data_IF_101557540704
#
_entry.id   IF_101557540704
#
_cell.length_a   1.000
_cell.length_b   1.000
_cell.length_c   1.000
_cell.angle_alpha   90.00
_cell.angle_beta   90.00
_cell.angle_gamma   90.00
#
_symmetry.space_group_name_H-M   'P 1'
#
loop_
_entity.id
_entity.type
_entity.pdbx_description
1 polymer ?
#
# COMPACT_ATOMS: atom_id res chain seq x y z
N UNK A 1 -2.09 13.82 -1.02
CA UNK A 1 -2.18 13.16 -0.42
C UNK A 1 -1.89 11.71 -0.51
N UNK A 2 -1.11 10.73 0.24
CA UNK A 2 -0.46 9.62 0.57
C UNK A 2 -1.17 8.98 0.83
N UNK A 3 -1.88 7.39 0.14
CA UNK A 3 -2.99 6.88 0.75
C UNK A 3 -1.87 5.75 1.11
N UNK A 4 -1.78 4.89 2.04
CA UNK A 4 -1.45 4.17 2.75
C UNK A 4 -1.22 2.85 1.73
N UNK A 5 0.26 2.28 1.65
CA UNK A 5 0.33 1.84 0.20
C UNK A 5 -0.39 1.60 -1.05
N UNK A 6 -0.16 3.52 -1.70
CA UNK A 6 -0.65 3.54 -2.35
C UNK A 6 -2.21 2.68 -2.56
N UNK A 7 -2.77 2.25 -1.74
CA UNK A 7 -3.95 1.86 -2.02
C UNK A 7 -5.29 2.60 -2.44
N UNK A 8 -5.27 2.39 -3.85
CA UNK A 8 -6.55 3.00 -4.50
C UNK A 8 -7.82 2.26 -4.50
N UNK A 9 -8.96 3.02 -4.54
CA UNK A 9 -9.74 2.74 -4.96
C UNK A 9 -10.81 4.69 -5.46
N UNK A 10 -11.81 4.53 -6.17
CA UNK A 10 -12.79 5.28 -6.80
C UNK A 10 -13.56 5.66 -5.50
N UNK A 11 -14.04 4.92 -4.84
CA UNK A 11 -14.65 4.92 -3.17
C UNK A 11 -13.58 6.25 -2.50
N UNK A 12 -12.82 5.74 -2.52
CA UNK A 12 -11.19 6.69 -1.48
C UNK A 12 -11.33 7.93 -2.30
N UNK A 13 -10.99 8.41 -3.45
CA UNK A 13 -11.12 9.28 -4.67
C UNK A 13 -12.34 10.22 -4.08
N UNK A 14 -13.14 9.65 -4.47
CA UNK A 14 -14.33 10.43 -3.75
C UNK A 14 -14.50 11.13 -2.52
N UNK A 15 -14.28 10.53 -1.28
CA UNK A 15 -13.51 11.16 -0.23
C UNK A 15 -12.80 12.01 0.31
N UNK A 16 -11.71 12.24 -0.83
CA UNK A 16 -10.62 12.96 -0.52
C UNK A 16 -10.91 14.54 -1.02
N UNK A 17 -11.59 14.20 -2.07
CA UNK A 17 -12.24 15.34 -3.12
C UNK A 17 -13.25 16.21 -1.83
N UNK A 18 -14.05 15.13 -1.22
CA UNK A 18 -15.28 15.89 -0.30
C UNK A 18 -14.31 16.60 0.75
N UNK A 19 -13.24 16.26 1.11
CA UNK A 19 -12.49 16.68 2.20
C UNK A 19 -11.65 17.42 1.90
N UNK A 20 -11.50 18.46 0.25
CA UNK A 20 -10.79 19.13 -0.62
C UNK A 20 -9.39 18.89 -0.49
N UNK A 21 -8.83 17.58 -0.57
CA UNK A 21 -7.58 17.54 -0.91
C UNK A 21 -7.79 17.38 -2.34
N UNK A 22 -6.33 18.16 -2.90
CA UNK A 22 -6.25 18.26 -4.60
C UNK A 22 -5.87 17.40 -5.44
N UNK A 23 -4.57 16.67 -4.67
CA UNK A 23 -3.91 16.11 -5.45
C UNK A 23 -3.85 14.50 -4.57
N UNK A 24 -3.80 13.48 -5.36
CA UNK A 24 -3.23 12.12 -4.65
C UNK A 24 -1.97 11.36 -6.06
N UNK A 25 -1.33 10.38 -5.00
CA UNK A 25 -0.33 9.97 -5.54
C UNK A 25 -0.61 8.50 -5.68
N UNK A 26 -0.22 8.91 -6.65
CA UNK A 26 -0.70 6.64 -7.05
C UNK A 26 0.53 5.82 -7.74
N UNK A 27 0.37 4.57 -7.86
CA UNK A 27 1.40 3.94 -8.77
C UNK A 27 1.36 4.04 -9.85
N UNK A 28 1.82 3.99 -11.33
CA UNK A 28 2.01 3.67 -12.18
C UNK A 28 1.12 2.54 -12.94
N UNK A 29 0.62 1.34 -12.23
CA UNK A 29 -0.36 0.13 -12.65
C UNK A 29 -1.73 0.95 -12.02
N UNK A 30 -1.42 1.54 -11.23
CA UNK A 30 -3.33 2.57 -11.40
C UNK A 30 -3.59 2.68 -12.67
N UNK A 31 -3.18 3.13 -13.10
CA UNK A 31 -3.25 4.01 -14.87
C UNK A 31 -4.32 3.25 -15.56
N UNK A 32 -3.77 2.27 -15.54
CA UNK A 32 -4.74 0.93 -16.78
C UNK A 32 -4.05 -0.84 -15.99
N UNK A 33 -3.51 -0.69 -15.19
CA UNK A 33 -3.29 -2.10 -14.80
C UNK A 33 -2.04 -2.63 -15.76
N UNK A 34 -1.74 -1.82 -16.00
CA UNK A 34 -0.17 -2.70 -16.58
C UNK A 34 0.89 -1.14 -16.30
N UNK A 35 2.15 -1.94 -16.16
CA UNK A 35 3.55 -1.55 -16.26
C UNK A 35 4.06 -0.87 -17.25
N UNK A 36 4.87 0.38 -17.01
CA UNK A 36 5.23 1.57 -18.30
C UNK A 36 4.80 1.98 -19.04
N UNK A 37 3.65 1.87 -18.90
CA UNK A 37 2.35 2.64 -20.04
C UNK A 37 2.15 3.94 -19.58
N UNK A 38 2.13 4.63 -18.12
CA UNK A 38 1.76 5.84 -18.12
C UNK A 38 2.67 6.85 -18.55
N UNK A 39 2.47 8.25 -19.26
CA UNK A 39 3.39 9.21 -19.33
C UNK A 39 3.57 9.86 -18.35
N UNK A 40 4.67 9.60 -17.43
CA UNK A 40 4.90 10.71 -16.35
C UNK A 40 4.95 11.97 -16.41
N UNK A 41 5.44 13.03 -17.63
CA UNK A 41 5.49 13.96 -18.05
C UNK A 41 3.58 14.36 -18.21
N UNK A 42 2.62 14.05 -18.54
CA UNK A 42 1.50 14.54 -18.42
C UNK A 42 0.67 14.99 -16.93
N UNK A 43 0.23 15.60 -17.45
CA UNK A 43 -1.26 15.89 -16.55
C UNK A 43 -2.19 15.79 -16.68
N UNK A 44 -2.62 14.99 -15.36
CA UNK A 44 -4.00 14.13 -14.94
C UNK A 44 -5.02 14.43 -14.06
N UNK A 45 -6.03 14.45 -14.31
CA UNK A 45 -7.00 14.47 -13.50
C UNK A 45 -8.23 13.84 -13.28
N UNK A 46 -7.89 13.30 -12.07
CA UNK A 46 -9.85 12.10 -11.94
C UNK A 46 -10.93 12.66 -12.97
N UNK A 47 -11.39 11.56 -13.72
CA UNK A 47 -12.45 12.17 -14.37
C UNK A 47 -13.65 12.72 -13.68
N UNK A 48 -14.46 13.41 -14.66
CA UNK A 48 -15.44 14.71 -13.42
C UNK A 48 -15.23 15.46 -12.32
N UNK A 49 -13.59 15.53 -11.84
CA UNK A 49 -13.61 16.12 -10.71
C UNK A 49 -11.86 17.09 -11.25
N UNK A 50 -11.83 17.67 -10.42
CA UNK A 50 -10.71 18.78 -10.27
C UNK A 50 -9.16 18.12 -9.55
N UNK A 51 -9.60 16.73 -8.59
CA UNK A 51 -8.91 15.99 -8.12
C UNK A 51 -7.46 15.75 -8.68
N UNK A 52 -6.05 16.03 -8.54
CA UNK A 52 -5.27 16.03 -9.72
C UNK A 52 -4.86 14.71 -9.22
N UNK A 53 -3.80 13.89 -10.52
CA UNK A 53 -3.93 12.90 -10.24
C UNK A 53 -1.99 12.49 -10.56
N UNK A 54 -1.25 12.15 -9.72
CA UNK A 54 0.00 11.79 -10.04
C UNK A 54 0.29 10.61 -9.73
N UNK A 55 1.11 9.82 -10.52
CA UNK A 55 2.20 8.58 -11.15
C UNK A 55 3.53 8.88 -10.19
N UNK A 56 4.07 7.81 -9.19
CA UNK A 56 5.64 7.60 -9.33
C UNK A 56 5.83 6.61 -10.68
N UNK A 57 6.67 6.92 -10.74
CA UNK A 57 7.88 5.71 -11.50
C UNK A 57 8.15 4.41 -10.88
N UNK A 58 7.37 3.50 -10.76
CA UNK A 58 7.78 2.35 -10.35
C UNK A 58 9.17 1.97 -9.80
N UNK A 59 9.96 1.58 -11.68
CA UNK A 59 10.86 1.01 -11.75
C UNK A 59 11.66 2.17 -10.92
N UNK A 60 12.19 3.28 -10.50
CA UNK A 60 12.88 4.27 -10.49
C UNK A 60 12.50 4.46 -8.74
N UNK A 61 11.49 4.55 -8.26
CA UNK A 61 11.12 4.08 -7.18
C UNK A 61 11.58 3.30 -6.42
N UNK A 62 11.85 2.06 -7.41
CA UNK A 62 11.83 0.37 -6.29
C UNK A 62 13.52 0.53 -6.52
N UNK A 63 14.45 0.81 -6.76
CA UNK A 63 16.07 1.07 -6.93
C UNK A 63 15.89 1.13 -5.22
N UNK A 64 15.54 1.73 -5.21
CA UNK A 64 16.15 2.85 -3.10
C UNK A 64 16.05 1.25 -2.31
N UNK A 65 15.20 0.40 -2.94
CA UNK A 65 14.87 -0.64 -1.57
C UNK A 65 15.50 -1.70 -2.13
N UNK A 66 16.24 -2.07 -3.24
CA UNK A 66 16.50 -3.24 -3.74
C UNK A 66 18.25 -3.48 -3.17
N UNK A 67 19.40 -2.46 -2.77
CA UNK A 67 20.38 -2.05 -2.40
C UNK A 67 21.44 -2.34 -3.98
N UNK A 68 20.50 -1.92 -5.17
CA UNK A 68 21.50 -2.05 -6.14
C UNK A 68 22.24 -0.53 -6.47
N UNK A 69 21.98 0.29 -5.53
CA UNK A 69 22.01 1.65 -6.17
C UNK A 69 23.53 2.06 -5.28
N UNK A 70 24.44 2.08 -5.73
CA UNK A 70 25.79 1.64 -4.63
C UNK A 70 26.44 3.47 -4.92
N UNK A 71 25.92 4.54 -6.08
CA UNK A 71 26.73 5.91 -6.61
C UNK A 71 25.59 6.63 -7.34
N UNK A 72 25.88 7.96 -7.71
CA UNK A 72 24.96 9.11 -8.07
C UNK A 72 24.98 8.66 -9.61
N UNK A 73 26.04 7.94 -10.41
CA UNK A 73 26.12 7.23 -11.61
C UNK A 73 25.19 6.54 -11.73
N UNK A 74 24.81 5.19 -10.94
CA UNK A 74 24.03 3.87 -10.69
C UNK A 74 22.46 4.75 -11.23
N UNK A 75 22.55 5.87 -10.16
CA UNK A 75 21.54 6.43 -10.57
C UNK A 75 20.84 7.07 -11.56
N UNK A 76 22.01 7.81 -12.25
CA UNK A 76 21.89 8.63 -13.53
C UNK A 76 21.79 7.83 -14.88
N UNK A 77 21.88 6.30 -14.84
CA UNK A 77 21.99 5.22 -15.63
C UNK A 77 20.84 4.79 -15.41
N UNK A 78 20.04 4.23 -14.24
CA UNK A 78 18.83 4.01 -14.49
C UNK A 78 18.10 5.00 -14.55
N UNK A 79 17.89 5.95 -14.37
CA UNK A 79 16.97 7.09 -15.38
C UNK A 79 17.06 6.95 -16.54
N UNK A 80 18.39 7.34 -17.17
CA UNK A 80 18.50 6.89 -18.65
C UNK A 80 18.04 5.91 -19.34
N UNK A 81 18.03 4.80 -18.73
CA UNK A 81 17.67 3.57 -19.09
C UNK A 81 16.42 3.43 -19.62
N UNK A 82 15.57 4.12 -18.01
CA UNK A 82 14.09 4.54 -17.67
C UNK A 82 13.28 5.00 -19.35
N UNK A 83 14.04 6.58 -19.07
CA UNK A 83 13.72 7.38 -20.01
C UNK A 83 12.35 8.00 -20.16
N UNK A 84 11.67 7.57 -19.29
CA UNK A 84 10.41 7.76 -19.51
C UNK A 84 10.20 9.20 -18.35
N UNK A 85 11.02 9.56 -17.88
CA UNK A 85 11.48 10.79 -16.68
C UNK A 85 12.52 11.92 -17.24
N UNK A 86 12.07 12.42 -18.23
CA UNK A 86 12.93 13.39 -18.67
C UNK A 86 12.51 14.84 -18.53
N UNK A 87 11.26 15.19 -18.11
CA UNK A 87 10.71 16.53 -17.33
C UNK A 87 10.65 16.12 -16.34
N UNK A 88 10.11 14.84 -15.75
CA UNK A 88 9.51 14.96 -14.07
C UNK A 88 10.09 14.05 -14.31
N UNK A 89 10.22 13.65 -12.95
CA UNK A 89 11.02 12.12 -11.68
C UNK A 89 10.09 12.47 -10.36
N UNK A 90 8.85 11.52 -10.87
CA UNK A 90 8.18 11.07 -9.38
C UNK A 90 8.91 9.91 -8.66
N UNK A 91 8.93 10.18 -7.22
CA UNK A 91 9.34 9.37 -6.88
C UNK A 91 8.35 8.87 -5.28
N UNK A 92 7.94 7.40 -4.76
CA UNK A 92 7.55 7.55 -4.23
C UNK A 92 8.35 5.90 -3.18
N UNK A 93 8.68 6.34 -2.04
CA UNK A 93 9.09 5.24 -0.99
C UNK A 93 9.02 5.21 0.24
N UNK A 94 9.18 4.11 1.14
CA UNK A 94 9.64 4.18 2.71
C UNK A 94 10.85 4.56 2.59
N UNK A 95 10.24 5.77 3.83
CA UNK A 95 11.77 6.65 4.54
C UNK A 95 12.57 5.74 5.14
N UNK A 96 12.17 5.01 5.89
CA UNK A 96 13.07 3.76 6.23
C UNK A 96 14.11 3.18 5.29
N UNK A 97 14.17 3.27 3.81
CA UNK A 97 15.07 2.88 3.29
C UNK A 97 16.34 3.52 3.00
N UNK A 98 16.02 4.74 3.62
CA UNK A 98 17.36 6.18 3.32
C UNK A 98 17.98 6.35 4.84
N UNK A 99 18.82 4.78 5.04
CA UNK A 99 19.49 4.61 5.81
C UNK A 99 19.21 3.69 7.25
N UNK A 100 18.14 3.49 7.73
CA UNK A 100 17.42 2.11 8.64
C UNK A 100 17.64 0.94 7.90
N UNK A 101 17.35 0.74 6.59
CA UNK A 101 16.73 -0.66 6.03
C UNK A 101 18.63 -0.82 5.04
N UNK A 102 18.93 -0.19 4.33
CA UNK A 102 20.05 0.28 3.51
C UNK A 102 20.72 1.41 4.04
N UNK A 103 21.86 1.17 5.16
CA UNK A 103 22.92 2.03 5.42
C UNK A 103 23.49 2.42 4.73
N UNK A 104 24.13 3.90 4.27
CA UNK A 104 24.62 4.98 4.13
C UNK A 104 23.31 5.39 2.22
N UNK A 105 22.52 4.83 2.76
CA UNK A 105 21.68 4.92 1.33
C UNK A 105 21.66 6.77 1.42
N UNK A 106 20.96 7.22 2.46
CA UNK A 106 20.71 8.51 3.18
C UNK A 106 21.58 9.51 2.64
N UNK A 107 23.08 8.75 2.63
CA UNK A 107 24.18 10.06 1.34
C UNK A 107 24.15 10.14 0.59
N UNK A 108 23.96 8.72 -0.21
CA UNK A 108 23.84 9.05 -1.82
C UNK A 108 22.57 9.41 -1.88
N UNK A 109 21.41 9.41 -0.99
CA UNK A 109 19.86 10.46 -1.59
C UNK A 109 20.24 11.75 -1.82
N UNK A 110 21.42 11.95 -0.47
CA UNK A 110 21.92 13.61 -0.81
C UNK A 110 22.59 13.92 -1.56
N UNK A 111 23.66 13.50 -2.27
CA UNK A 111 24.52 13.35 -3.92
C UNK A 111 23.34 13.46 -4.61
N UNK A 112 22.65 12.82 -4.78
CA UNK A 112 21.61 12.79 -5.54
C UNK A 112 20.91 14.51 -5.82
N UNK A 113 20.50 14.58 -4.57
CA UNK A 113 19.63 16.03 -4.68
C UNK A 113 20.57 17.09 -4.72
N UNK A 114 22.01 17.13 -4.55
CA UNK A 114 23.20 18.15 -4.62
C UNK A 114 23.35 17.82 -6.25
N UNK A 115 23.13 17.17 -6.77
CA UNK A 115 22.80 17.23 -8.54
C UNK A 115 22.09 18.64 -9.26
N UNK A 116 22.27 18.68 -10.06
CA UNK A 116 21.31 19.63 -10.66
C UNK A 116 20.13 19.48 -11.54
N UNK A 117 19.41 19.18 -10.00
CA UNK A 117 18.05 18.46 -10.06
C UNK A 117 16.89 19.55 -8.92
N UNK A 118 16.04 20.10 -10.05
CA UNK A 118 14.94 21.34 -9.75
C UNK A 118 14.21 19.92 -8.33
N UNK A 119 14.34 20.20 -7.06
CA UNK A 119 12.71 19.79 -6.33
C UNK A 119 11.68 20.56 -6.31
N UNK A 120 10.76 19.60 -6.61
CA UNK A 120 9.18 20.42 -6.46
C UNK A 120 8.48 20.01 -5.64
N UNK A 121 7.64 20.11 -4.68
CA UNK A 121 6.43 19.90 -3.76
C UNK A 121 5.77 19.40 -4.61
N UNK A 122 4.37 18.62 -5.05
CA UNK A 122 3.72 18.15 -5.16
C UNK A 122 2.77 19.19 -5.78
N UNK A 123 2.28 20.11 -4.84
CA UNK A 123 1.50 21.18 -5.49
C UNK A 123 2.62 22.30 -6.02
N UNK A 124 3.47 22.44 -6.20
CA UNK A 124 4.54 23.37 -7.12
C UNK A 124 4.48 22.58 -8.55
N UNK A 125 4.78 21.26 -8.44
CA UNK A 125 4.41 20.20 -9.94
C UNK A 125 3.76 20.67 -10.06
N UNK A 126 2.13 21.20 -10.04
CA UNK A 126 0.86 20.55 -10.38
C UNK A 126 0.50 22.12 -10.74
N UNK A 127 1.32 22.94 -9.84
CA UNK A 127 0.89 24.93 -10.84
C UNK A 127 2.22 24.72 -11.99
N UNK A 128 3.38 23.99 -11.79
CA UNK A 128 4.47 24.11 -12.90
C UNK A 128 4.01 23.53 -14.44
N UNK A 129 3.13 22.32 -14.04
CA UNK A 129 1.83 22.18 -15.82
C UNK A 129 1.40 22.77 -16.02
N UNK A 130 1.44 23.20 -17.20
CA UNK A 130 0.75 24.07 -18.11
C UNK A 130 0.05 23.59 -18.91
N UNK A 131 0.60 21.95 -19.08
CA UNK A 131 -0.14 21.28 -20.18
C UNK A 131 -1.47 20.95 -19.96
N UNK A 132 -2.36 20.98 -21.03
CA UNK A 132 -4.21 20.42 -20.71
C UNK A 132 -3.91 18.95 -20.16
N UNK A 133 -4.59 19.08 -19.02
CA UNK A 133 -4.85 18.07 -18.12
C UNK A 133 -5.74 16.75 -18.86
N UNK A 134 -4.99 15.40 -18.82
CA UNK A 134 -5.95 14.14 -19.25
C UNK A 134 -6.86 13.79 -18.17
N UNK A 135 -8.35 13.84 -18.52
CA UNK A 135 -9.19 12.85 -17.38
C UNK A 135 -9.12 11.18 -18.07
N UNK A 136 -8.61 10.72 -16.88
CA UNK A 136 -8.75 9.58 -16.55
C UNK A 136 -9.44 8.89 -15.11
N UNK A 137 -9.65 7.60 -15.49
CA UNK A 137 -10.32 6.51 -14.61
C UNK A 137 -9.47 5.77 -13.91
N UNK A 138 -8.78 5.82 -13.25
CA UNK A 138 -7.85 5.00 -12.41
C UNK A 138 -7.94 3.69 -12.05
N UNK A 139 -7.35 2.76 -12.51
CA UNK A 139 -8.08 1.25 -12.00
C UNK A 139 -7.83 0.89 -9.82
N UNK A 140 -8.28 0.61 -9.45
CA UNK A 140 -7.94 -0.07 -7.94
C UNK A 140 -6.79 -0.99 -8.18
N UNK A 141 -5.97 -0.43 -7.38
CA UNK A 141 -4.28 -1.26 -7.25
C UNK A 141 -3.44 -0.54 -5.68
N UNK A 142 -2.79 -1.06 -5.68
CA UNK A 142 -1.79 -0.32 -4.99
C UNK A 142 -0.32 -0.68 -5.51
N UNK A 143 0.47 0.00 -4.51
CA UNK A 143 1.73 0.13 -5.03
C UNK A 143 2.54 -1.45 -5.53
N UNK A 144 1.93 -2.47 -4.87
CA UNK A 144 2.38 -3.43 -4.95
C UNK A 144 1.83 -4.46 -6.01
N UNK A 145 0.84 -4.73 -5.94
CA UNK A 145 -0.30 -5.14 -7.08
C UNK A 145 1.01 -5.37 -8.49
N UNK A 146 0.21 -6.50 -9.69
CA UNK A 146 1.00 -7.18 -9.80
C UNK A 146 -0.26 -6.68 -11.48
N UNK A 147 0.49 -7.18 -12.68
CA UNK A 147 -0.53 -7.24 -14.13
C UNK A 147 -1.35 -8.07 -13.90
N UNK A 148 -0.74 -9.60 -13.24
CA UNK A 148 -1.42 -10.62 -13.31
C UNK A 148 -2.17 -10.41 -12.28
N UNK A 149 -2.34 -10.30 -11.02
CA UNK A 149 -3.42 -10.06 -9.85
C UNK A 149 -4.39 -8.99 -10.36
N UNK A 150 -3.95 -8.02 -11.39
CA UNK A 150 -5.43 -7.38 -11.64
C UNK A 150 -6.08 -8.06 -12.71
N UNK A 151 -5.40 -9.00 -13.32
CA UNK A 151 -6.03 -9.56 -14.62
C UNK A 151 -7.53 -10.45 -14.02
N UNK A 152 -7.55 -10.72 -12.81
CA UNK A 152 -7.95 -11.42 -11.75
C UNK A 152 -8.95 -10.98 -11.00
N UNK A 153 -8.63 -9.74 -11.12
CA UNK A 153 -9.54 -8.88 -9.87
C UNK A 153 -9.50 -8.66 -8.74
N UNK A 154 -8.02 -9.07 -8.52
CA UNK A 154 -7.40 -9.11 -6.83
C UNK A 154 -6.72 -7.63 -6.78
N UNK A 155 -7.12 -6.60 -6.28
CA UNK A 155 -6.06 -5.75 -6.22
C UNK A 155 -5.48 -5.23 -5.69
N UNK A 156 -5.54 -6.21 -4.30
CA UNK A 156 -4.96 -6.03 -3.08
C UNK A 156 -4.57 -7.22 -2.41
N UNK A 157 -3.75 -8.01 -3.54
CA UNK A 157 -3.36 -9.32 -3.24
C UNK A 157 -2.60 -9.60 -1.42
N UNK A 158 -2.11 -8.16 -1.00
CA UNK A 158 -1.25 -8.85 0.19
C UNK A 158 -1.62 -8.34 1.40
N UNK A 159 -3.38 -7.77 0.93
CA UNK A 159 -4.15 -7.64 2.13
C UNK A 159 -5.95 -8.23 2.23
N UNK A 160 -6.18 -8.59 1.07
CA UNK A 160 -7.13 -9.26 0.70
C UNK A 160 -7.67 -9.87 -0.43
N UNK A 161 -6.73 -11.16 -0.52
CA UNK A 161 -6.46 -11.95 -1.13
C UNK A 161 -8.04 -13.12 -0.87
N UNK A 162 -8.73 -12.97 -1.83
CA UNK A 162 -9.85 -14.36 -2.16
C UNK A 162 -9.81 -15.84 -1.57
N UNK A 163 -8.38 -16.15 -2.02
CA UNK A 163 -7.94 -17.10 -1.80
C UNK A 163 -7.46 -17.11 -0.10
N UNK A 164 -6.89 -16.19 0.71
CA UNK A 164 -6.11 -16.67 1.74
C UNK A 164 -7.30 -16.65 3.03
N UNK A 165 -7.20 -17.82 3.85
CA UNK A 165 -8.22 -17.64 4.32
C UNK A 165 -8.21 -17.21 5.72
N UNK A 166 -6.80 -16.81 5.85
CA UNK A 166 -6.67 -16.19 7.14
C UNK A 166 -7.25 -14.40 7.03
N UNK A 167 -6.96 -13.83 5.62
CA UNK A 167 -7.19 -12.76 5.28
C UNK A 167 -9.04 -12.54 5.14
N UNK A 168 -9.63 -13.88 4.62
CA UNK A 168 -11.12 -13.81 4.88
C UNK A 168 -11.90 -13.98 6.03
N UNK A 169 -10.87 -14.35 6.88
CA UNK A 169 -11.48 -14.34 8.27
C UNK A 169 -10.97 -12.97 9.44
N UNK A 170 -10.24 -12.27 8.87
CA UNK A 170 -9.53 -11.13 9.46
C UNK A 170 -10.80 -9.77 9.04
N UNK A 171 -11.04 -10.09 7.74
CA UNK A 171 -12.27 -9.30 6.92
C UNK A 171 -13.14 -9.18 7.58
N UNK A 172 -13.43 -10.42 7.78
CA UNK A 172 -15.13 -10.80 9.07
C UNK A 172 -14.82 -10.23 9.88
N UNK A 173 -13.96 -10.33 10.44
CA UNK A 173 -13.65 -9.59 11.98
C UNK A 173 -13.92 -8.39 11.67
N UNK A 174 -13.24 -7.48 10.70
CA UNK A 174 -13.15 -6.07 10.33
C UNK A 174 -14.40 -5.63 10.36
N UNK A 175 -14.68 -6.16 10.07
CA UNK A 175 -16.49 -5.52 8.93
C UNK A 175 -17.53 -5.81 9.93
N UNK A 176 -17.55 -7.20 11.09
CA UNK A 176 -18.24 -7.38 12.17
C UNK A 176 -17.45 -5.96 12.86
N UNK A 177 -16.80 -5.12 13.96
CA UNK A 177 -16.16 -4.65 14.42
C UNK A 177 -16.49 -2.68 14.01
N UNK A 178 -16.08 -2.98 12.54
CA UNK A 178 -16.44 -1.51 12.37
C UNK A 178 -18.15 -1.23 12.29
N UNK A 179 -18.75 -2.36 11.45
CA UNK A 179 -20.57 -2.43 11.82
C UNK A 179 -20.62 -1.62 13.17
N UNK A 180 -20.13 -2.82 14.23
CA UNK A 180 -20.56 -2.46 15.51
C UNK A 180 -20.59 -1.41 15.89
N UNK A 181 -19.36 -1.03 16.19
CA UNK A 181 -18.65 0.47 16.61
C UNK A 181 -19.74 1.26 15.87
N UNK A 182 -20.08 1.39 14.98
CA UNK A 182 -20.90 3.07 13.94
C UNK A 182 -22.35 2.70 14.09
N UNK A 183 -22.93 1.27 14.56
CA UNK A 183 -24.29 1.09 14.94
C UNK A 183 -24.61 1.94 16.21
N UNK A 184 -23.51 1.27 17.51
CA UNK A 184 -23.75 1.36 19.26
C UNK A 184 -22.91 3.14 19.34
N UNK A 185 -22.95 4.03 17.85
CA UNK A 185 -22.42 5.42 18.20
C UNK A 185 -23.17 5.98 19.38
N UNK A 186 -24.28 5.81 20.02
CA UNK A 186 -25.24 6.35 21.28
C UNK A 186 -24.59 5.78 22.55
N UNK A 187 -23.38 4.83 22.51
CA UNK A 187 -23.05 4.33 23.67
C UNK A 187 -21.82 4.63 24.71
N UNK A 188 -21.89 5.01 25.78
CA UNK A 188 -21.18 6.74 26.49
C UNK A 188 -19.91 6.23 26.38
N UNK A 189 -19.28 5.04 25.54
CA UNK A 189 -17.87 4.77 25.59
C UNK A 189 -17.63 4.55 24.04
N UNK A 190 -18.46 4.91 22.94
CA UNK A 190 -18.39 5.16 21.24
C UNK A 190 -16.95 6.07 21.13
N UNK A 191 -16.49 7.01 21.79
CA UNK A 191 -15.24 7.67 21.43
C UNK A 191 -13.71 6.66 22.00
N UNK A 192 -13.89 6.32 22.85
CA UNK A 192 -13.52 5.26 23.02
C UNK A 192 -12.85 3.93 22.03
N UNK A 193 -14.21 3.36 22.05
CA UNK A 193 -14.38 2.17 20.83
C UNK A 193 -14.31 2.57 19.47
N UNK A 194 -14.35 3.73 18.74
CA UNK A 194 -13.96 4.81 18.14
C UNK A 194 -12.40 4.43 17.68
N UNK A 195 -11.87 5.38 18.51
CA UNK A 195 -10.26 5.60 18.93
C UNK A 195 -9.30 3.88 18.82
N UNK A 196 -10.05 2.92 19.50
CA UNK A 196 -9.56 1.82 19.24
C UNK A 196 -9.74 0.98 18.09
N UNK A 197 -10.95 1.10 17.29
CA UNK A 197 -10.96 0.77 16.19
C UNK A 197 -10.03 1.44 15.22
N UNK A 198 -9.90 2.46 15.40
CA UNK A 198 -9.19 3.62 14.50
C UNK A 198 -7.34 2.85 14.21
N UNK A 199 -7.29 2.17 15.50
CA UNK A 199 -5.36 1.86 15.74
C UNK A 199 -6.04 0.37 15.36
N UNK A 200 -6.88 -0.48 15.59
CA UNK A 200 -7.34 -1.70 14.77
C UNK A 200 -7.57 -2.10 13.54
N UNK A 201 -7.57 -0.60 12.76
CA UNK A 201 -7.38 -0.68 11.06
C UNK A 201 -6.56 -0.53 10.43
N UNK A 202 -5.02 -0.61 11.26
CA UNK A 202 -3.37 -0.65 11.04
C UNK A 202 -3.63 -1.92 10.24
N UNK A 203 -2.96 -1.50 8.38
CA UNK A 203 -3.10 -2.18 7.45
C UNK A 203 -1.75 -3.22 7.88
N UNK A 204 -0.75 -2.93 8.78
CA UNK A 204 -0.09 -4.01 8.89
C UNK A 204 -0.51 -5.31 9.30
N UNK A 205 -1.33 -5.90 9.77
CA UNK A 205 -1.63 -7.06 10.31
C UNK A 205 -2.21 -8.09 8.96
N UNK A 206 -2.86 -7.20 7.71
CA UNK A 206 -3.27 -7.98 6.86
C UNK A 206 -2.07 -8.22 5.71
N UNK A 207 -0.96 -7.61 5.70
CA UNK A 207 -0.17 -7.72 4.65
C UNK A 207 1.14 -9.03 5.29
N UNK A 208 0.79 -8.94 6.94
CA UNK A 208 1.69 -9.78 7.40
C UNK A 208 0.94 -11.15 7.32
N UNK A 209 -0.36 -10.99 6.90
CA UNK A 209 -1.24 -12.44 7.15
C UNK A 209 -1.18 -12.96 5.70
N UNK A 210 -0.25 -12.15 4.81
CA UNK A 210 -0.31 -13.01 3.19
C UNK A 210 0.97 -14.25 3.08
N UNK A 211 1.70 -13.85 3.89
CA UNK A 211 3.15 -14.72 3.89
C UNK A 211 3.53 -14.40 2.59
N UNK A 212 3.68 -13.54 2.03
CA UNK A 212 4.12 -13.07 0.78
C UNK A 212 4.89 -11.92 0.71
N UNK A 213 6.62 -11.71 0.82
CA UNK A 213 6.80 -13.15 1.54
C UNK A 213 7.00 -13.17 2.96
N UNK A 214 6.48 -12.06 3.44
CA UNK A 214 7.12 -12.14 4.84
C UNK A 214 5.94 -12.47 5.35
N UNK A 215 5.88 -12.74 6.75
CA UNK A 215 4.96 -13.70 7.44
C UNK A 215 5.22 -13.28 9.59
N UNK A 216 4.36 -12.75 9.90
CA UNK A 216 4.52 -12.29 11.54
C UNK A 216 3.26 -12.61 12.30
N UNK A 217 3.14 -13.45 13.05
CA UNK A 217 2.00 -14.50 13.73
C UNK A 217 1.66 -13.49 14.93
N UNK A 218 2.72 -12.12 15.75
CA UNK A 218 2.55 -11.10 16.50
C UNK A 218 1.58 -9.99 16.02
N UNK A 219 2.18 -9.78 14.64
CA UNK A 219 1.69 -8.67 14.10
C UNK A 219 0.33 -9.19 13.74
N UNK A 220 -0.46 -10.50 13.37
CA UNK A 220 -1.68 -11.16 13.21
C UNK A 220 -2.67 -11.07 14.21
N UNK A 221 -1.66 -11.38 15.84
CA UNK A 221 -2.33 -11.08 17.46
C UNK A 221 -2.78 -9.80 17.46
N UNK A 222 -1.41 -8.99 17.35
CA UNK A 222 -1.69 -7.34 18.05
C UNK A 222 -3.11 -7.19 16.80
N UNK A 223 -3.23 -7.02 15.86
CA UNK A 223 -4.25 -6.78 15.40
C UNK A 223 -5.55 -6.85 15.22
N UNK A 224 -5.68 -8.80 15.89
CA UNK A 224 -7.04 -9.18 16.28
C UNK A 224 -7.55 -8.67 18.31
N UNK A 225 -6.08 -8.24 18.52
CA UNK A 225 -6.23 -7.44 19.86
C UNK A 225 -6.80 -6.34 19.82
N UNK A 226 -6.35 -5.78 19.32
CA UNK A 226 -7.02 -4.31 19.05
C UNK A 226 -8.65 -4.40 18.51
N UNK A 227 -8.79 -4.79 17.45
CA UNK A 227 -10.45 -5.44 17.15
C UNK A 227 -11.12 -5.65 18.53
N UNK A 228 -10.58 -6.52 18.92
CA UNK A 228 -11.75 -6.94 20.05
C UNK A 228 -11.88 -6.56 21.27
N UNK A 229 -10.50 -5.83 21.69
CA UNK A 229 -10.36 -4.17 22.47
C UNK A 229 -11.30 -3.12 22.05
N UNK A 230 -11.74 -2.85 20.79
CA UNK A 230 -12.56 -2.27 20.25
C UNK A 230 -14.31 -1.98 20.74
N UNK A 231 -14.75 -3.37 20.30
CA UNK A 231 -15.98 -4.10 21.02
C UNK A 231 -15.91 -4.33 21.81
N UNK A 232 -14.97 -4.44 23.16
CA UNK A 232 -15.00 -4.98 24.35
C UNK A 232 -15.33 -3.21 24.84
N UNK A 233 -14.89 -2.06 24.29
CA UNK A 233 -14.97 -0.84 25.08
C UNK A 233 -16.70 -0.61 24.93
N UNK A 234 -17.43 -0.84 24.18
CA UNK A 234 -18.84 -0.58 24.13
C UNK A 234 -19.34 -1.72 25.47
N UNK A 235 -20.26 -0.79 26.21
CA UNK A 235 -20.91 -1.31 27.20
C UNK A 235 -22.55 -2.03 26.75
N UNK A 236 -23.33 -1.67 25.90
CA UNK A 236 -24.23 -1.90 25.62
C UNK A 236 -24.46 -3.12 24.32
N UNK A 237 -23.32 -3.25 23.77
CA UNK A 237 -23.19 -4.45 22.90
C UNK A 237 -23.53 -5.83 22.99
N UNK A 238 -24.67 -6.46 23.10
CA UNK A 238 -25.11 -7.84 23.01
C UNK A 238 -23.92 -8.67 23.04
N UNK A 239 -23.96 -9.50 24.34
CA UNK A 239 -23.12 -10.29 24.49
C UNK A 239 -22.73 -11.64 23.54
N UNK A 240 -23.21 -11.53 22.60
CA UNK A 240 -23.42 -12.97 21.64
C UNK A 240 -22.36 -12.35 20.49
N UNK A 241 -22.78 -10.37 20.30
CA UNK A 241 -21.98 -9.84 19.35
C UNK A 241 -20.30 -9.94 19.89
N UNK A 242 -20.33 -9.90 20.89
CA UNK A 242 -18.86 -9.84 21.62
C UNK A 242 -18.31 -11.52 21.18
N UNK A 243 -18.92 -12.53 21.35
CA UNK A 243 -18.74 -13.77 21.31
C UNK A 243 -18.01 -14.14 20.19
N UNK A 244 -19.24 -13.76 19.20
CA UNK A 244 -19.13 -13.76 17.46
C UNK A 244 -18.00 -12.93 17.21
N UNK A 245 -17.44 -12.28 17.57
CA UNK A 245 -15.92 -11.38 17.32
C UNK A 245 -14.70 -12.12 18.21
N UNK A 246 -15.02 -12.81 19.02
CA UNK A 246 -14.10 -13.47 19.69
C UNK A 246 -13.52 -14.67 19.02
N UNK A 247 -15.02 -15.78 18.82
CA UNK A 247 -14.88 -16.57 17.73
C UNK A 247 -14.13 -16.51 16.67
N UNK A 248 -14.40 -15.58 15.95
CA UNK A 248 -13.54 -15.15 15.14
C UNK A 248 -12.37 -14.76 14.85
N UNK A 249 -11.93 -14.41 16.00
CA UNK A 249 -10.48 -14.28 16.69
C UNK A 249 -9.68 -14.82 16.64
N UNK A 250 -10.87 -16.22 17.32
CA UNK A 250 -9.67 -17.70 17.78
C UNK A 250 -10.04 -18.37 16.25
N UNK A 251 -10.50 -18.49 15.44
CA UNK A 251 -10.56 -18.94 14.11
C UNK A 251 -9.37 -18.68 13.03
N UNK A 252 -9.01 -17.31 13.47
CA UNK A 252 -7.47 -16.48 12.59
C UNK A 252 -6.40 -17.23 13.46
N UNK A 253 -6.88 -17.19 14.65
CA UNK A 253 -5.61 -18.06 15.73
C UNK A 253 -5.04 -19.34 15.00
N UNK A 254 -6.26 -19.96 15.12
CA UNK A 254 -6.15 -21.72 15.10
C UNK A 254 -5.66 -21.48 13.21
N UNK A 255 -5.96 -21.01 12.54
CA UNK A 255 -5.64 -20.93 11.09
C UNK A 255 -3.83 -20.62 10.61
N UNK A 256 -3.82 -19.35 11.52
CA UNK A 256 -2.23 -18.80 11.94
C UNK A 256 -1.54 -19.97 12.32
N UNK A 257 -1.49 -20.58 13.37
CA UNK A 257 -0.78 -21.92 13.79
C UNK A 257 -0.83 -23.18 13.32
N UNK A 258 -2.09 -23.67 12.15
CA UNK A 258 -2.11 -24.59 11.04
C UNK A 258 -1.26 -24.27 10.49
N UNK A 259 -1.18 -22.91 9.98
CA UNK A 259 -0.52 -22.63 8.49
C UNK A 259 1.19 -22.92 9.64
N UNK A 260 1.81 -21.99 10.68
CA UNK A 260 2.85 -22.56 10.79
C UNK A 260 3.54 -23.87 11.50
N UNK A 261 2.47 -25.18 11.63
CA UNK A 261 3.17 -26.54 11.68
C UNK A 261 3.11 -27.03 10.45
N UNK A 262 2.48 -26.32 9.32
CA UNK A 262 2.20 -27.27 7.86
C UNK A 262 3.76 -26.29 7.12
N UNK A 263 4.03 -26.38 5.90
CA UNK A 263 5.26 -25.70 5.16
C UNK A 263 4.34 -25.05 4.27
N UNK A 264 3.08 -24.60 4.57
CA UNK A 264 2.68 -23.55 4.15
C UNK A 264 2.77 -22.03 3.69
N UNK A 265 3.20 -21.70 4.86
CA UNK A 265 3.92 -20.09 4.62
C UNK A 265 5.33 -20.69 3.75
N UNK A 266 6.32 -21.67 3.90
CA UNK A 266 7.41 -21.67 2.97
C UNK A 266 7.03 -21.62 1.91
N UNK A 267 5.75 -22.35 1.03
CA UNK A 267 5.26 -22.50 0.28
C UNK A 267 4.64 -21.09 -0.52
N UNK A 268 4.17 -20.39 0.33
CA UNK A 268 3.82 -19.21 -0.22
C UNK A 268 4.56 -18.50 -0.60
N UNK A 269 5.53 -18.11 -0.08
CA UNK A 269 7.07 -17.62 -0.01
C UNK A 269 7.47 -17.80 -1.29
N UNK A 270 8.12 -18.96 -1.36
CA UNK A 270 8.45 -19.29 -2.76
C UNK A 270 8.01 -19.30 -4.15
N UNK A 271 6.65 -19.12 -4.19
CA UNK A 271 5.32 -19.07 -4.96
C UNK A 271 6.06 -17.21 -5.55
N UNK A 272 6.11 -16.68 -4.32
CA UNK A 272 5.30 -15.26 -4.73
C UNK A 272 7.21 -14.29 -5.09
N UNK A 273 7.98 -14.98 -4.76
CA UNK A 273 9.41 -14.86 -5.03
C UNK A 273 10.00 -15.30 -6.33
N UNK A 274 9.09 -16.69 -7.10
CA UNK A 274 9.46 -16.77 -8.28
C UNK A 274 8.40 -15.55 -9.39
N UNK A 275 7.21 -15.04 -9.06
CA UNK A 275 6.51 -14.31 -9.62
C UNK A 275 7.14 -12.93 -9.47
N UNK A 276 8.18 -12.10 -8.69
CA UNK A 276 8.97 -11.18 -8.91
C UNK A 276 9.39 -11.15 -9.97
N UNK A 277 9.27 -9.56 -10.88
CA UNK A 277 10.00 -9.67 -12.03
C UNK A 277 11.40 -9.47 -11.60
N UNK A 278 12.14 -10.53 -12.52
CA UNK A 278 13.83 -9.76 -12.18
C UNK A 278 14.51 -8.64 -12.15
N UNK A 279 15.05 -8.37 -11.02
CA UNK A 279 15.48 -7.16 -10.82
C UNK A 279 16.61 -6.95 -11.78
N UNK A 280 16.95 -6.42 -13.05
CA UNK A 280 17.79 -5.98 -13.82
C UNK A 280 19.09 -4.47 -13.48
N UNK A 281 20.03 -4.49 -13.17
CA UNK A 281 20.45 -3.45 -13.16
C UNK A 281 21.81 -3.51 -13.99
N UNK A 282 22.44 -2.53 -14.86
CA UNK A 282 23.39 -2.32 -15.75
C UNK A 282 23.05 -3.97 -16.19
N UNK A 283 21.77 -4.25 -17.08
CA UNK A 283 22.57 -5.58 -17.55
C UNK A 283 22.32 -6.94 -17.13
N UNK A 284 22.22 -6.78 -15.62
CA UNK A 284 22.93 -7.95 -15.06
C UNK A 284 21.41 -8.38 -13.96
N UNK A 285 20.29 -9.54 -14.23
CA UNK A 285 19.66 -9.66 -12.99
C UNK A 285 20.22 -9.66 -11.61
N UNK A 286 19.67 -8.94 -11.13
CA UNK A 286 20.15 -8.92 -9.57
C UNK A 286 19.06 -10.04 -9.01
N UNK A 287 19.97 -11.16 -7.95
CA UNK A 287 18.80 -11.85 -7.44
C UNK A 287 18.71 -11.19 -5.91
#
# INVERSE_FOLDING_TARGET
FFLPELAYSEKVARLLRDLKFRWLILDEISFNGQLSQVNLNQKYILKNTDLGIIFRNRKISNIFFTGSLKSTSDFSQALKEDGRSNQYLITALDGENLGHHQKGMDKLWAEILDSPIETLTFSELLNKQTQVAEEIKPRPASWSSRPEELAQNIPYALWNNPVNEIHQLQWKLTNLVIKTVNQFSPDPNFLEARNCLDKALASDQYWWASAQPWWSQGMIEDGLQRSLKAINQLSTVPKKTKDTAENLAHQVRTKAQEWKQTNKLAKMRREYLKQEEPRFFGGQEIK
#
